data_IF_292214738113
#
_entry.id   IF_292214738113
#
_cell.length_a   1.000
_cell.length_b   1.000
_cell.length_c   1.000
_cell.angle_alpha   90.00
_cell.angle_beta   90.00
_cell.angle_gamma   90.00
#
_symmetry.space_group_name_H-M   'P 1'
#
loop_
_entity.id
_entity.type
_entity.pdbx_description
1 polymer ?
#
# COMPACT_ATOMS: atom_id res chain seq x y z
N UNK A 1 32.49 -13.86 -12.19
CA UNK A 1 33.88 -12.91 -12.98
C UNK A 1 32.34 -11.92 -13.73
N UNK A 2 31.86 -11.05 -13.91
CA UNK A 2 31.70 -10.14 -14.65
C UNK A 2 31.33 -8.78 -14.17
N UNK A 3 32.58 -8.00 -15.03
CA UNK A 3 33.14 -6.77 -14.08
C UNK A 3 32.21 -5.86 -14.69
N UNK A 4 31.19 -4.86 -14.13
CA UNK A 4 30.71 -4.10 -14.12
C UNK A 4 31.10 -2.67 -14.35
N UNK A 5 31.57 -2.00 -15.75
CA UNK A 5 32.18 -0.82 -16.21
C UNK A 5 31.48 0.30 -15.98
N UNK A 6 32.39 1.13 -15.22
CA UNK A 6 32.03 2.12 -14.52
C UNK A 6 32.20 3.22 -15.83
N UNK A 7 31.04 3.69 -16.82
CA UNK A 7 31.17 4.28 -17.92
C UNK A 7 31.75 5.68 -17.14
N UNK A 8 32.82 6.19 -18.42
CA UNK A 8 33.54 7.26 -17.53
C UNK A 8 32.75 8.69 -17.66
N UNK A 9 32.68 9.72 -17.23
CA UNK A 9 32.21 11.06 -17.27
C UNK A 9 32.49 11.93 -18.14
N UNK A 10 31.71 12.07 -19.38
CA UNK A 10 32.43 12.44 -20.69
C UNK A 10 31.65 12.26 -22.18
N UNK A 11 30.00 12.57 -22.14
CA UNK A 11 29.59 13.49 -22.75
C UNK A 11 28.21 13.58 -22.58
N UNK A 12 27.93 14.55 -21.57
CA UNK A 12 26.68 14.75 -20.96
C UNK A 12 26.02 15.59 -23.07
N UNK A 13 25.07 14.30 -23.75
CA UNK A 13 24.21 14.86 -24.92
C UNK A 13 23.35 15.87 -24.46
N UNK A 14 23.09 16.83 -25.37
CA UNK A 14 21.59 17.63 -25.27
C UNK A 14 20.83 17.68 -25.00
N UNK A 15 20.83 17.96 -23.54
CA UNK A 15 19.40 17.87 -23.05
C UNK A 15 17.72 16.94 -23.48
N UNK A 16 17.69 16.04 -22.79
CA UNK A 16 16.65 15.48 -23.25
C UNK A 16 15.09 15.86 -23.30
N UNK A 17 14.44 15.79 -23.85
CA UNK A 17 13.27 16.90 -23.99
C UNK A 17 12.18 16.63 -22.76
N UNK A 18 12.32 15.43 -22.05
CA UNK A 18 11.86 15.28 -20.42
C UNK A 18 12.70 16.10 -19.65
N UNK A 19 14.21 15.96 -19.73
CA UNK A 19 15.35 16.89 -18.87
C UNK A 19 15.05 18.43 -19.25
N UNK A 20 14.73 18.50 -20.52
CA UNK A 20 13.82 20.09 -20.57
C UNK A 20 12.89 20.45 -20.04
N UNK A 21 11.72 19.88 -20.30
CA UNK A 21 10.39 20.61 -19.63
C UNK A 21 10.70 20.10 -18.62
N UNK A 22 11.56 19.74 -17.41
CA UNK A 22 11.72 19.58 -16.08
C UNK A 22 12.27 20.98 -15.38
N UNK A 23 13.47 21.10 -16.61
CA UNK A 23 14.53 22.13 -16.06
C UNK A 23 13.08 23.34 -16.02
N UNK A 24 12.20 23.44 -17.42
CA UNK A 24 11.47 24.65 -16.89
C UNK A 24 10.84 25.05 -16.58
N UNK A 25 9.83 23.82 -16.10
CA UNK A 25 9.12 23.86 -14.62
C UNK A 25 9.61 24.22 -13.35
N UNK A 26 11.10 24.18 -13.40
CA UNK A 26 11.95 24.48 -11.60
C UNK A 26 12.52 25.66 -11.91
N UNK A 27 12.15 26.55 -12.98
CA UNK A 27 12.83 27.74 -13.57
C UNK A 27 12.58 28.43 -12.29
N UNK A 28 13.60 29.36 -12.17
CA UNK A 28 13.05 30.85 -11.57
C UNK A 28 11.90 31.70 -11.72
N UNK A 29 11.59 31.01 -13.13
CA UNK A 29 10.49 32.13 -13.79
C UNK A 29 9.54 30.98 -14.41
N UNK A 30 9.68 29.75 -14.39
CA UNK A 30 8.83 28.41 -14.12
C UNK A 30 7.51 28.35 -13.97
N UNK A 31 6.83 27.27 -14.63
CA UNK A 31 5.59 27.26 -13.57
C UNK A 31 4.87 27.25 -12.39
N UNK A 32 5.72 26.55 -11.71
CA UNK A 32 5.76 26.62 -10.19
C UNK A 32 6.25 28.11 -9.38
N UNK A 33 6.96 28.50 -10.09
CA UNK A 33 7.28 30.13 -9.53
C UNK A 33 6.33 30.97 -9.93
N UNK A 34 5.35 30.66 -11.65
CA UNK A 34 3.74 31.36 -11.41
C UNK A 34 2.78 30.86 -10.46
N UNK A 35 3.44 30.01 -9.98
CA UNK A 35 1.76 29.35 -9.12
C UNK A 35 2.13 29.53 -7.68
N UNK A 36 3.00 29.39 -7.81
CA UNK A 36 3.55 29.23 -5.60
C UNK A 36 4.07 30.83 -5.47
N UNK A 37 2.97 31.51 -4.52
CA UNK A 37 3.46 32.65 -3.70
C UNK A 37 4.81 31.89 -3.04
N UNK A 38 5.75 32.77 -2.99
CA UNK A 38 6.88 32.63 -2.28
C UNK A 38 7.63 31.23 -2.68
N UNK A 39 8.08 31.04 -4.06
CA UNK A 39 8.62 30.04 -4.63
C UNK A 39 10.11 30.49 -4.87
N UNK A 40 10.97 29.72 -4.56
CA UNK A 40 12.27 30.11 -4.18
C UNK A 40 12.98 28.67 -5.35
N UNK A 41 14.13 28.71 -5.93
CA UNK A 41 14.78 27.79 -6.81
C UNK A 41 15.87 27.06 -5.59
N UNK A 42 15.74 26.08 -5.38
CA UNK A 42 16.47 25.03 -4.93
C UNK A 42 17.26 24.05 -5.27
N UNK A 43 18.08 24.54 -5.51
CA UNK A 43 19.49 23.64 -6.37
C UNK A 43 19.10 22.05 -6.24
N UNK A 44 19.27 21.43 -4.95
CA UNK A 44 18.72 20.21 -4.63
C UNK A 44 17.61 19.63 -4.91
N UNK A 45 16.59 20.45 -5.42
CA UNK A 45 15.08 19.82 -5.70
C UNK A 45 15.24 20.22 -7.07
N UNK A 46 16.08 20.37 -7.90
CA UNK A 46 16.34 20.71 -9.28
C UNK A 46 16.91 19.35 -10.34
N UNK A 47 17.93 19.49 -9.17
CA UNK A 47 19.18 18.61 -9.65
C UNK A 47 18.38 16.69 -9.56
N UNK A 48 17.81 17.04 -8.28
CA UNK A 48 17.01 15.54 -7.89
C UNK A 48 15.83 15.61 -8.99
N UNK A 49 14.97 16.64 -9.84
CA UNK A 49 14.31 16.43 -10.75
C UNK A 49 14.88 15.83 -12.16
N UNK A 50 15.95 16.39 -12.47
CA UNK A 50 16.70 16.34 -13.34
C UNK A 50 17.48 14.95 -13.57
N UNK A 51 18.21 14.12 -12.35
CA UNK A 51 17.80 12.81 -12.11
C UNK A 51 17.12 12.06 -12.54
N UNK A 52 15.86 12.16 -11.69
CA UNK A 52 14.65 11.27 -11.88
C UNK A 52 14.50 11.47 -13.81
N UNK A 53 14.44 12.44 -13.88
CA UNK A 53 13.62 12.62 -15.63
C UNK A 53 14.65 11.69 -16.56
N UNK A 54 16.02 11.70 -16.03
CA UNK A 54 17.13 11.22 -17.38
C UNK A 54 16.70 9.57 -16.71
N UNK A 55 16.72 9.03 -15.39
CA UNK A 55 16.14 7.55 -15.12
C UNK A 55 14.93 7.04 -15.41
N UNK A 56 13.91 8.13 -16.09
CA UNK A 56 12.70 7.52 -16.40
C UNK A 56 12.96 7.19 -18.11
N UNK A 57 13.83 8.06 -18.82
CA UNK A 57 14.18 7.85 -20.34
C UNK A 57 15.13 6.56 -20.45
N UNK A 58 15.98 6.45 -19.53
CA UNK A 58 16.99 5.58 -19.81
C UNK A 58 16.86 4.89 -18.41
N UNK A 59 15.81 3.83 -18.21
CA UNK A 59 15.18 2.82 -17.26
C UNK A 59 16.12 2.48 -16.67
N UNK A 60 16.55 3.22 -15.75
CA UNK A 60 17.58 2.75 -15.00
C UNK A 60 17.10 3.16 -13.42
N UNK A 61 18.17 2.11 -11.86
CA UNK A 61 17.45 2.33 -10.70
C UNK A 61 18.21 3.29 -10.19
N UNK A 62 17.54 4.58 -9.52
CA UNK A 62 18.04 5.49 -9.39
C UNK A 62 17.68 5.58 -7.41
N UNK A 63 18.63 5.95 -6.81
CA UNK A 63 18.36 5.85 -5.64
C UNK A 63 18.80 7.36 -5.02
N UNK A 64 17.65 8.29 -4.49
CA UNK A 64 18.32 9.70 -4.11
C UNK A 64 18.08 9.84 -2.49
N UNK A 65 18.73 10.37 -2.01
CA UNK A 65 19.16 10.83 -0.55
C UNK A 65 18.48 12.55 -1.27
N UNK A 66 17.15 13.06 0.18
CA UNK A 66 17.04 14.06 0.17
C UNK A 66 17.06 15.09 1.70
N UNK A 67 17.02 15.97 1.89
CA UNK A 67 16.71 16.45 3.43
C UNK A 67 15.35 16.79 3.71
N UNK A 68 15.05 16.54 4.74
CA UNK A 68 13.78 17.04 5.05
C UNK A 68 13.13 18.47 4.42
N UNK A 69 12.22 19.28 4.05
CA UNK A 69 11.61 20.08 3.22
C UNK A 69 12.83 20.45 2.20
N UNK A 70 13.18 20.03 1.56
CA UNK A 70 13.97 20.16 0.42
C UNK A 70 12.92 19.92 -1.16
N UNK A 71 11.60 19.74 -0.88
CA UNK A 71 10.69 19.38 -1.71
C UNK A 71 10.79 18.14 -2.75
N UNK A 72 11.38 17.22 -1.79
CA UNK A 72 11.26 15.53 -2.71
C UNK A 72 10.08 15.01 -3.49
N UNK A 73 9.02 15.28 -3.04
CA UNK A 73 7.29 14.92 -3.51
C UNK A 73 7.41 15.49 -5.16
N UNK A 74 7.79 17.06 -5.17
CA UNK A 74 7.84 17.60 -6.55
C UNK A 74 9.15 16.87 -7.33
N UNK A 75 9.78 17.34 -6.82
CA UNK A 75 11.04 16.28 -7.67
C UNK A 75 10.81 15.26 -8.47
N UNK A 76 10.16 14.07 -7.58
CA UNK A 76 9.89 13.17 -8.27
C UNK A 76 8.42 13.32 -9.25
N UNK A 77 7.61 13.85 -8.52
CA UNK A 77 6.74 13.77 -9.10
C UNK A 77 6.44 14.79 -10.41
N UNK A 78 6.97 15.94 -10.99
CA UNK A 78 6.74 16.62 -12.29
C UNK A 78 7.66 15.72 -12.98
N UNK A 79 8.80 14.95 -13.36
CA UNK A 79 9.12 14.28 -14.26
C UNK A 79 8.24 13.12 -14.43
N UNK A 80 7.77 12.26 -13.91
CA UNK A 80 7.12 11.14 -13.54
C UNK A 80 5.21 11.95 -14.29
N UNK A 81 5.03 12.55 -14.23
CA UNK A 81 4.06 13.09 -14.84
C UNK A 81 4.14 13.42 -15.91
N UNK A 82 5.33 14.50 -16.33
CA UNK A 82 5.58 14.95 -17.43
C UNK A 82 5.96 13.65 -18.77
N UNK A 83 6.51 12.92 -17.89
CA UNK A 83 7.07 11.64 -19.02
C UNK A 83 5.85 11.11 -19.69
N UNK A 84 4.36 10.85 -19.73
CA UNK A 84 3.57 10.69 -20.35
C UNK A 84 3.27 8.84 -20.07
N UNK A 85 4.12 8.38 -19.31
CA UNK A 85 3.63 6.75 -19.37
C UNK A 85 3.01 6.67 -17.59
N UNK A 86 2.43 5.17 -17.55
CA UNK A 86 2.13 4.95 -16.72
C UNK A 86 2.96 4.69 -15.46
N UNK A 87 2.44 5.78 -14.21
CA UNK A 87 3.27 5.47 -13.17
C UNK A 87 2.96 4.94 -12.04
N UNK A 88 3.44 4.37 -10.92
CA UNK A 88 3.24 3.81 -9.94
C UNK A 88 4.09 4.27 -8.95
N UNK A 89 2.70 4.91 -7.49
CA UNK A 89 4.09 5.69 -7.14
C UNK A 89 3.64 4.61 -5.31
N UNK A 90 4.57 4.38 -4.62
CA UNK A 90 4.69 3.14 -3.60
C UNK A 90 5.13 4.31 -2.36
N UNK A 91 4.42 4.73 -1.11
CA UNK A 91 4.76 5.45 -0.73
C UNK A 91 4.79 4.63 1.16
N UNK A 92 5.91 4.97 2.06
CA UNK A 92 6.19 4.53 3.23
C UNK A 92 4.72 3.92 4.34
N UNK A 93 3.94 5.28 4.46
CA UNK A 93 2.54 5.30 5.23
C UNK A 93 1.31 5.62 4.78
N UNK A 94 0.12 5.33 5.57
CA UNK A 94 -0.80 5.76 4.70
C UNK A 94 -1.38 7.02 4.70
N UNK A 95 -0.52 7.39 5.58
CA UNK A 95 -0.76 8.95 6.25
C UNK A 95 0.29 9.78 4.84
N UNK A 96 0.84 9.79 4.30
CA UNK A 96 1.80 10.24 3.99
C UNK A 96 1.20 9.61 1.95
N UNK A 97 0.84 8.94 1.84
CA UNK A 97 -0.30 8.08 0.54
C UNK A 97 -1.56 8.95 0.41
N UNK A 98 -1.93 9.32 1.68
CA UNK A 98 -3.31 10.53 1.62
C UNK A 98 -2.99 11.69 1.18
N UNK A 99 -1.52 12.05 2.34
CA UNK A 99 -1.04 13.75 1.68
C UNK A 99 -0.33 13.65 0.88
N UNK A 100 -0.14 13.00 0.24
CA UNK A 100 0.46 12.96 -1.55
C UNK A 100 -0.97 12.91 -1.92
N UNK A 101 -1.61 11.45 -2.45
CA UNK A 101 -2.98 11.89 -3.05
C UNK A 101 -3.66 13.03 -3.15
N UNK A 102 -4.56 13.37 -2.02
CA UNK A 102 -5.40 14.81 -1.80
C UNK A 102 -4.87 16.02 -1.76
N UNK A 103 -3.39 16.24 -1.44
CA UNK A 103 -3.10 17.62 -1.85
C UNK A 103 -1.91 18.04 -2.76
N UNK A 104 -0.73 16.81 -2.57
CA UNK A 104 0.56 17.31 -3.41
C UNK A 104 0.55 16.87 -4.93
N UNK A 105 -0.90 15.63 -5.28
CA UNK A 105 -0.88 15.56 -6.56
C UNK A 105 -1.57 15.99 -7.66
N UNK A 106 -2.52 16.55 -6.72
CA UNK A 106 -4.00 17.37 -7.40
C UNK A 106 -3.35 19.02 -7.43
N UNK A 107 -2.48 19.81 -6.81
CA UNK A 107 -1.81 20.51 -6.83
C UNK A 107 -0.85 20.72 -7.99
N UNK A 108 -0.24 20.10 -8.57
CA UNK A 108 0.35 19.47 -9.68
C UNK A 108 -0.12 19.66 -10.76
N UNK A 109 -1.22 18.61 -10.71
CA UNK A 109 -1.77 18.32 -11.78
C UNK A 109 -2.70 19.88 -12.19
N UNK A 110 -3.40 20.67 -11.30
CA UNK A 110 -3.83 21.74 -12.16
C UNK A 110 -2.68 22.76 -12.48
N UNK A 111 -1.36 22.83 -11.94
CA UNK A 111 -0.33 23.83 -12.46
C UNK A 111 0.39 23.22 -13.60
N UNK A 112 0.40 21.99 -13.72
CA UNK A 112 1.31 21.33 -15.11
C UNK A 112 -0.03 21.34 -16.24
N UNK A 113 -1.10 21.72 -15.80
CA UNK A 113 -2.71 21.30 -16.80
C UNK A 113 -2.64 19.44 -17.16
N UNK A 114 -2.27 19.15 -16.56
CA UNK A 114 -2.04 17.44 -16.82
C UNK A 114 -3.35 17.33 -16.93
N UNK A 115 -4.22 16.46 -17.64
CA UNK A 115 -5.14 15.90 -18.20
C UNK A 115 -5.56 14.25 -17.30
N UNK A 116 -4.04 14.02 -16.63
CA UNK A 116 -3.61 12.73 -16.01
C UNK A 116 -4.84 12.02 -15.19
N UNK A 117 -5.23 11.12 -15.30
CA UNK A 117 -5.94 10.31 -14.34
C UNK A 117 -5.03 10.20 -13.33
N UNK A 118 -5.72 10.57 -12.06
CA UNK A 118 -5.06 9.15 -10.53
C UNK A 118 -5.93 8.27 -10.10
N UNK A 119 -5.57 7.56 -9.68
CA UNK A 119 -6.45 6.46 -8.65
C UNK A 119 -5.33 6.45 -7.69
N UNK A 120 -6.12 6.20 -5.94
CA UNK A 120 -5.80 5.82 -4.99
C UNK A 120 -5.97 4.57 -4.65
N UNK A 121 -4.98 3.35 -4.25
CA UNK A 121 -5.09 2.23 -4.00
C UNK A 121 -4.92 1.92 -2.44
N UNK A 122 -5.76 1.28 -1.74
CA UNK A 122 -5.62 0.65 -0.42
C UNK A 122 -5.42 -0.70 0.10
N UNK A 123 -5.57 -1.22 0.96
CA UNK A 123 -5.52 -2.77 1.00
C UNK A 123 -7.00 -2.53 1.66
N UNK A 124 -7.87 -3.83 1.21
CA UNK A 124 -9.07 -4.69 1.38
C UNK A 124 -9.66 -3.58 3.02
N UNK A 125 -9.28 -3.95 3.83
CA UNK A 125 -9.29 -3.46 4.81
C UNK A 125 -9.59 -1.77 5.23
N UNK A 126 -9.30 -0.94 4.48
CA UNK A 126 -9.82 -0.07 4.27
C UNK A 126 -10.92 0.99 3.66
N UNK A 127 -11.84 -0.52 2.74
CA UNK A 127 -12.87 -0.26 2.48
C UNK A 127 -13.96 -1.15 3.41
N UNK A 128 -15.24 -0.37 3.19
CA UNK A 128 -16.18 -1.05 3.74
C UNK A 128 -16.93 -2.25 2.48
N UNK A 129 -17.39 -3.12 3.20
CA UNK A 129 -17.45 -3.70 2.63
C UNK A 129 -19.09 -4.50 2.90
N UNK A 130 -20.11 -3.65 1.73
CA UNK A 130 -21.75 -3.33 1.92
C UNK A 130 -22.49 -4.89 2.43
N UNK A 131 -22.03 -6.21 1.70
CA UNK A 131 -22.14 -7.20 1.93
C UNK A 131 -22.23 -7.67 3.42
N UNK A 132 -21.10 -7.32 4.23
CA UNK A 132 -20.82 -8.06 5.22
C UNK A 132 -21.40 -7.15 6.28
N UNK A 133 -21.16 -5.54 6.34
CA UNK A 133 -21.82 -4.94 6.71
C UNK A 133 -23.43 -5.24 7.01
N UNK A 134 -23.96 -4.86 6.54
CA UNK A 134 -25.74 -5.76 6.06
C UNK A 134 -25.80 -7.12 6.79
N UNK A 135 -25.25 -8.43 6.38
CA UNK A 135 -25.09 -9.23 7.04
C UNK A 135 -24.88 -9.15 8.35
N UNK A 136 -23.67 -8.86 8.87
CA UNK A 136 -23.34 -8.17 10.35
C UNK A 136 -24.79 -7.42 10.84
N UNK A 137 -25.18 -6.20 10.17
CA UNK A 137 -26.26 -5.82 11.20
C UNK A 137 -27.41 -6.40 11.16
N UNK A 138 -27.96 -7.69 10.57
CA UNK A 138 -29.44 -8.23 10.87
C UNK A 138 -28.83 -9.59 11.20
N UNK A 139 -27.76 -9.67 11.56
CA UNK A 139 -27.59 -11.44 11.81
C UNK A 139 -27.66 -10.55 13.63
N UNK A 140 -27.07 -9.35 14.33
CA UNK A 140 -27.51 -9.14 15.72
C UNK A 140 -26.29 -9.75 17.02
N UNK A 141 -25.41 -10.62 16.36
CA UNK A 141 -24.61 -11.20 17.42
C UNK A 141 -23.26 -10.04 17.62
N UNK A 142 -23.17 -9.27 18.48
CA UNK A 142 -22.14 -8.61 18.56
C UNK A 142 -21.98 -8.42 20.11
N UNK A 143 -20.85 -8.71 20.50
CA UNK A 143 -20.08 -8.97 21.66
C UNK A 143 -20.31 -7.59 22.36
N UNK A 144 -20.47 -6.46 22.09
CA UNK A 144 -20.69 -5.14 22.55
C UNK A 144 -21.87 -4.11 21.98
N UNK A 145 -22.73 -3.25 23.27
CA UNK A 145 -23.53 -2.36 22.20
C UNK A 145 -23.13 -1.55 21.70
N UNK A 146 -21.92 -0.90 21.81
CA UNK A 146 -21.28 -0.05 21.41
C UNK A 146 -20.61 -0.42 20.01
N UNK A 147 -20.64 -1.07 19.28
CA UNK A 147 -20.13 -1.58 18.42
C UNK A 147 -21.09 -1.63 17.30
N UNK A 148 -22.77 -1.97 17.42
CA UNK A 148 -23.75 -1.54 16.88
C UNK A 148 -23.79 -0.31 16.27
N UNK A 149 -23.99 0.51 16.95
CA UNK A 149 -23.81 2.53 17.16
C UNK A 149 -22.65 2.92 15.79
N UNK A 150 -21.81 2.02 15.86
CA UNK A 150 -20.68 2.48 14.97
C UNK A 150 -20.69 1.88 13.45
N UNK A 151 -21.43 0.60 13.72
CA UNK A 151 -21.57 0.36 12.37
C UNK A 151 -22.91 0.92 11.81
N UNK A 152 -24.03 1.28 12.65
CA UNK A 152 -24.48 1.93 11.83
C UNK A 152 -24.33 3.53 11.53
N UNK A 153 -23.05 4.14 11.71
CA UNK A 153 -22.48 4.89 11.17
C UNK A 153 -21.87 4.84 10.06
N UNK A 154 -20.96 3.55 10.10
CA UNK A 154 -20.39 3.10 9.39
C UNK A 154 -21.76 2.88 7.78
N UNK A 155 -22.66 2.31 8.28
CA UNK A 155 -23.63 2.40 7.32
C UNK A 155 -24.40 3.79 6.92
N UNK A 156 -24.60 4.16 7.23
CA UNK A 156 -24.41 6.16 7.13
C UNK A 156 -24.23 6.22 6.07
N UNK A 157 -22.50 6.50 6.51
CA UNK A 157 -21.67 6.83 5.38
C UNK A 157 -21.10 5.97 4.48
N UNK A 158 -21.77 4.61 4.36
CA UNK A 158 -21.39 4.13 3.02
C UNK A 158 -22.11 3.96 2.32
N UNK A 159 -23.43 5.03 2.79
CA UNK A 159 -24.78 4.81 1.72
C UNK A 159 -24.26 6.23 1.06
N UNK A 160 -23.64 7.05 1.57
CA UNK A 160 -23.04 8.79 1.17
C UNK A 160 -21.99 8.94 0.30
N UNK A 161 -21.24 7.91 1.15
CA UNK A 161 -19.87 7.95 0.16
C UNK A 161 -19.42 7.38 -1.04
N UNK A 162 -18.35 8.16 -1.71
CA UNK A 162 -18.34 7.55 -2.98
C UNK A 162 -17.39 6.30 -3.12
N UNK A 163 -16.53 6.76 -2.00
CA UNK A 163 -15.31 5.58 -1.91
C UNK A 163 -15.46 4.27 -1.43
N UNK A 164 -16.23 4.81 -0.05
CA UNK A 164 -16.46 4.06 1.53
C UNK A 164 -15.31 3.49 2.02
N UNK A 165 -14.29 4.57 1.72
CA UNK A 165 -12.66 4.28 2.50
C UNK A 165 -12.70 4.73 3.91
N UNK A 166 -12.07 4.00 4.54
CA UNK A 166 -11.98 4.27 5.89
C UNK A 166 -11.19 5.54 6.60
N UNK A 167 -10.71 6.67 5.83
CA UNK A 167 -9.91 7.96 6.40
C UNK A 167 -10.83 9.11 5.67
N UNK A 168 -12.08 8.36 5.12
CA UNK A 168 -13.00 9.58 4.87
C UNK A 168 -14.34 9.12 5.54
N UNK A 169 -14.53 8.09 6.59
CA UNK A 169 -15.52 8.11 7.04
C UNK A 169 -15.54 8.88 8.81
N UNK A 170 -16.98 10.22 8.63
CA UNK A 170 -16.24 11.05 9.68
C UNK A 170 -16.87 10.49 10.78
N UNK A 171 -15.87 10.74 12.05
CA UNK A 171 -16.36 10.37 13.51
C UNK A 171 -16.19 8.71 13.55
N UNK A 172 -15.72 8.10 12.94
CA UNK A 172 -15.28 6.43 12.94
C UNK A 172 -13.54 6.95 13.39
N UNK A 173 -13.46 5.94 14.50
CA UNK A 173 -12.33 6.21 14.99
C UNK A 173 -10.99 4.43 14.30
N UNK A 174 -9.81 5.34 13.69
CA UNK A 174 -9.21 4.56 12.86
C UNK A 174 -8.47 2.83 13.26
N UNK A 175 -9.03 2.78 14.95
CA UNK A 175 -8.93 1.29 15.51
C UNK A 175 -10.18 0.48 15.98
N UNK A 176 -10.91 1.41 15.45
CA UNK A 176 -12.60 1.28 16.20
C UNK A 176 -12.92 -0.63 15.43
N UNK A 177 -12.78 -1.54 16.73
CA UNK A 177 -13.24 -2.92 16.60
C UNK A 177 -14.12 -3.18 15.44
N UNK A 178 -15.63 -2.56 15.63
CA UNK A 178 -16.42 -2.38 14.62
C UNK A 178 -16.26 -2.29 13.40
N UNK A 179 -15.38 -1.79 12.21
CA UNK A 179 -14.74 -1.58 11.45
C UNK A 179 -14.52 -2.79 10.56
N UNK A 180 -13.85 -4.23 11.77
CA UNK A 180 -13.11 -5.61 11.13
C UNK A 180 -14.56 -6.45 10.92
N UNK A 181 -15.88 -5.69 11.54
CA UNK A 181 -17.10 -6.18 11.09
C UNK A 181 -17.78 -5.82 9.89
N UNK A 182 -17.38 -4.21 9.33
CA UNK A 182 -17.68 -3.82 8.24
C UNK A 182 -16.66 -4.07 7.23
N UNK A 183 -15.59 -4.93 6.68
CA UNK A 183 -15.00 -4.81 6.00
C UNK A 183 -15.12 -6.83 5.75
N UNK A 184 -14.07 -7.27 4.51
CA UNK A 184 -14.06 -8.67 4.21
C UNK A 184 -12.65 -9.01 4.50
N UNK A 185 -12.53 -10.20 4.52
CA UNK A 185 -11.03 -10.80 3.94
C UNK A 185 -10.77 -11.31 2.66
N UNK A 186 -9.94 -12.02 2.41
CA UNK A 186 -9.54 -12.14 1.16
C UNK A 186 -10.03 -13.99 1.08
N UNK A 187 -10.63 -14.32 2.27
CA UNK A 187 -10.85 -15.95 2.27
C UNK A 187 -12.45 -16.22 2.52
N UNK A 188 -13.36 -14.58 2.89
CA UNK A 188 -14.83 -14.44 3.03
C UNK A 188 -15.48 -13.76 2.06
N UNK A 189 -14.51 -13.09 1.10
CA UNK A 189 -14.90 -12.50 -0.10
C UNK A 189 -15.79 -13.30 -1.29
N UNK A 190 -16.87 -13.10 -1.56
CA UNK A 190 -17.63 -13.58 -2.34
C UNK A 190 -17.39 -13.61 -3.87
N UNK A 191 -16.47 -12.59 -3.98
CA UNK A 191 -15.45 -11.83 -5.87
C UNK A 191 -16.83 -11.58 -6.73
N UNK A 192 -16.84 -11.95 -8.05
CA UNK A 192 -17.73 -11.86 -8.76
C UNK A 192 -19.16 -12.41 -8.42
N UNK A 193 -18.92 -13.98 -7.37
CA UNK A 193 -20.59 -13.77 -7.31
C UNK A 193 -21.15 -13.37 -5.99
N UNK A 194 -20.65 -11.90 -5.65
CA UNK A 194 -21.32 -10.89 -4.60
C UNK A 194 -22.13 -10.44 -4.78
N UNK A 195 -23.51 -10.77 -4.11
CA UNK A 195 -24.37 -9.98 -4.39
C UNK A 195 -24.49 -8.12 -4.70
N UNK A 196 -23.72 -7.50 -4.08
CA UNK A 196 -23.00 -6.41 -3.92
C UNK A 196 -22.16 -5.72 -4.34
N UNK A 197 -21.44 -6.23 -5.93
CA UNK A 197 -20.85 -5.75 -6.59
C UNK A 197 -20.77 -4.87 -7.30
N UNK A 198 -22.26 -4.53 -8.10
CA UNK A 198 -21.95 -2.91 -8.69
C UNK A 198 -21.48 -1.98 -7.34
N UNK A 199 -22.03 -2.41 -6.24
CA UNK A 199 -21.99 -0.98 -5.08
C UNK A 199 -20.58 -1.43 -4.35
N UNK A 200 -19.60 -2.00 -5.08
CA UNK A 200 -18.33 -2.32 -3.92
C UNK A 200 -17.33 -1.36 -4.32
N UNK A 201 -17.00 -0.74 -3.03
CA UNK A 201 -16.20 -0.12 -2.94
C UNK A 201 -14.58 -0.37 -3.38
N UNK A 202 -14.61 -1.67 -2.74
CA UNK A 202 -12.93 -2.18 -3.04
C UNK A 202 -12.92 -2.72 -4.67
N UNK A 203 -14.05 -3.03 -5.36
CA UNK A 203 -13.84 -3.58 -6.80
C UNK A 203 -13.98 -2.38 -7.61
N UNK A 204 -14.18 -0.96 -7.21
CA UNK A 204 -14.32 0.11 -7.87
C UNK A 204 -12.80 0.87 -7.90
N UNK A 205 -12.44 0.79 -6.78
CA UNK A 205 -11.53 1.41 -6.66
C UNK A 205 -9.97 0.65 -7.38
N UNK A 206 -10.12 -1.06 -7.33
CA UNK A 206 -9.34 -1.37 -8.09
C UNK A 206 -9.61 -1.18 -9.69
N UNK A 207 -10.88 -1.45 -10.18
CA UNK A 207 -10.92 -0.75 -11.66
C UNK A 207 -10.15 0.54 -11.78
N UNK A 208 -10.81 1.32 -10.67
CA UNK A 208 -9.93 2.93 -11.02
C UNK A 208 -8.20 2.91 -10.98
N UNK A 209 -7.97 1.83 -10.48
CA UNK A 209 -6.26 1.69 -10.26
C UNK A 209 -5.72 1.03 -11.20
N UNK A 210 -6.72 0.14 -12.69
CA UNK A 210 -6.19 -0.52 -13.31
C UNK A 210 -6.49 0.79 -14.49
N UNK A 211 -7.05 1.20 -14.71
CA UNK A 211 -7.02 2.56 -15.59
C UNK A 211 -6.19 3.75 -15.64
N UNK A 212 -5.90 3.83 -14.50
CA UNK A 212 -5.50 5.74 -14.14
C UNK A 212 -3.84 5.58 -14.75
N UNK A 213 -3.56 6.25 -15.03
CA UNK A 213 -2.43 7.21 -15.80
C UNK A 213 -0.98 6.89 -14.50
N UNK A 214 -1.88 7.30 -13.46
CA UNK A 214 -0.45 7.73 -12.03
C UNK A 214 -1.83 6.78 -10.80
N UNK A 215 -1.29 6.12 -10.66
CA UNK A 215 -1.56 5.00 -9.33
C UNK A 215 -0.70 5.63 -7.95
N UNK A 216 -1.32 5.55 -7.08
CA UNK A 216 -0.94 5.81 -5.27
C UNK A 216 -1.08 4.87 -4.70
N UNK A 217 -0.16 3.84 -4.06
CA UNK A 217 0.16 2.58 -3.01
C UNK A 217 0.89 2.62 -1.88
N UNK A 218 0.62 2.02 -0.48
CA UNK A 218 1.81 1.95 -0.11
C UNK A 218 2.09 0.64 -0.21
N UNK A 219 3.74 0.55 0.65
CA UNK A 219 5.17 0.02 0.25
C UNK A 219 4.60 -1.82 0.70
N UNK A 220 3.21 -2.02 1.58
CA UNK A 220 2.29 -2.88 1.95
C UNK A 220 1.74 -3.16 1.18
N UNK A 221 1.06 -2.74 0.53
CA UNK A 221 0.54 -3.23 -0.93
C UNK A 221 1.14 -4.08 -2.38
N UNK A 222 2.09 -2.76 -2.40
CA UNK A 222 3.02 -3.29 -3.62
C UNK A 222 3.95 -4.40 -3.34
N UNK A 223 4.47 -4.91 -1.91
CA UNK A 223 5.17 -6.18 -1.84
C UNK A 223 3.92 -7.26 -2.04
N UNK A 224 2.43 -7.01 -1.00
CA UNK A 224 1.45 -7.86 -1.45
C UNK A 224 0.97 -8.29 -2.63
N UNK A 225 1.53 -7.12 -3.46
CA UNK A 225 0.85 -7.53 -4.87
C UNK A 225 2.02 -8.20 -6.01
N UNK A 226 3.10 -8.10 -5.07
CA UNK A 226 4.41 -8.88 -5.78
C UNK A 226 4.28 -10.43 -5.07
N UNK A 227 4.03 -10.42 -3.97
CA UNK A 227 4.08 -11.63 -3.63
C UNK A 227 2.84 -12.68 -4.32
N UNK A 228 2.09 -11.70 -4.12
CA UNK A 228 0.93 -12.61 -5.07
C UNK A 228 1.20 -13.03 -6.85
N UNK A 229 1.97 -12.43 -7.57
CA UNK A 229 2.27 -12.63 -8.71
C UNK A 229 3.23 -13.87 -8.71
N UNK A 230 4.11 -13.82 -7.77
CA UNK A 230 5.10 -14.64 -7.59
C UNK A 230 4.12 -16.52 -7.39
N UNK A 231 3.42 -15.99 -7.06
CA UNK A 231 2.23 -17.25 -6.81
C UNK A 231 0.96 -17.21 -7.78
N UNK A 232 1.66 -16.41 -9.03
CA UNK A 232 0.70 -17.02 -10.63
C UNK A 232 -0.85 -16.27 -10.26
N UNK A 233 -0.70 -15.36 -9.27
CA UNK A 233 -2.47 -15.01 -9.05
C UNK A 233 -2.65 -14.02 -9.50
N UNK A 234 -3.88 -13.38 -10.03
CA UNK A 234 -3.95 -12.26 -10.83
C UNK A 234 -3.43 -10.84 -10.03
N UNK A 235 -3.23 -10.04 -11.03
CA UNK A 235 -2.38 -8.72 -10.22
C UNK A 235 -3.81 -7.76 -9.86
N UNK A 236 -2.88 -6.65 -8.87
CA UNK A 236 -3.91 -6.16 -8.30
C UNK A 236 -3.49 -5.04 -9.16
N UNK A 237 -2.27 -4.29 -8.96
CA UNK A 237 -1.79 -3.29 -9.92
C UNK A 237 -1.39 -3.27 -11.24
N UNK A 238 -1.22 -2.20 -11.76
CA UNK A 238 -1.20 -1.97 -13.66
C UNK A 238 0.27 -2.47 -13.39
N UNK A 239 0.51 -2.60 -14.67
CA UNK A 239 1.91 -2.63 -14.91
C UNK A 239 2.35 -1.41 -15.47
N UNK A 240 3.61 -0.95 -15.20
CA UNK A 240 4.08 0.89 -15.17
C UNK A 240 5.00 0.87 -15.63
N UNK A 241 5.62 1.68 -15.98
CA UNK A 241 7.18 1.96 -16.97
C UNK A 241 7.90 2.69 -15.74
N UNK A 242 7.28 3.60 -14.92
CA UNK A 242 7.91 3.78 -14.03
C UNK A 242 7.63 3.87 -12.83
N UNK A 243 8.37 3.35 -11.42
CA UNK A 243 8.18 3.12 -10.34
C UNK A 243 8.64 3.49 -9.70
N UNK A 244 8.21 4.74 -8.39
CA UNK A 244 9.07 5.81 -7.43
C UNK A 244 8.34 4.87 -5.95
N UNK A 245 9.39 5.04 -5.27
CA UNK A 245 9.75 4.45 -3.83
C UNK A 245 9.77 5.59 -2.41
N UNK A 246 8.61 6.29 -2.31
CA UNK A 246 9.17 7.51 -1.06
C UNK A 246 8.98 6.76 -0.19
N UNK A 247 9.75 7.28 0.85
CA UNK A 247 10.45 6.63 1.87
C UNK A 247 10.72 5.32 2.42
N UNK A 248 11.67 4.94 0.70
CA UNK A 248 11.87 3.68 0.24
C UNK A 248 13.12 2.77 1.34
N UNK A 249 13.34 3.81 2.41
CA UNK A 249 14.48 3.14 3.45
C UNK A 249 12.91 2.30 4.24
N UNK A 250 12.07 2.11 4.70
CA UNK A 250 11.08 1.23 4.64
C UNK A 250 11.06 -0.31 4.25
N UNK A 251 11.39 0.23 2.77
CA UNK A 251 11.05 -1.10 2.01
C UNK A 251 11.25 -2.41 2.36
N UNK A 252 13.12 -2.72 2.98
CA UNK A 252 13.61 -3.61 3.17
C UNK A 252 12.66 -4.57 4.20
N UNK A 253 11.96 -3.99 5.42
CA UNK A 253 11.64 -4.49 6.44
C UNK A 253 10.44 -4.76 6.29
N UNK A 254 9.55 -4.62 5.25
CA UNK A 254 8.09 -4.24 4.74
C UNK A 254 8.33 -5.54 3.77
N UNK A 255 9.49 -5.74 2.97
CA UNK A 255 9.42 -6.97 2.54
C UNK A 255 9.92 -7.99 2.60
N UNK A 256 10.78 -7.98 4.09
CA UNK A 256 10.90 -9.11 4.52
C UNK A 256 9.84 -9.75 5.71
N UNK A 257 8.42 -8.91 5.67
CA UNK A 257 7.24 -10.12 6.03
C UNK A 257 6.14 -10.37 5.20
N UNK A 258 6.35 -9.89 3.80
CA UNK A 258 6.16 -10.61 2.54
C UNK A 258 6.97 -12.02 2.04
N UNK A 259 8.05 -11.43 1.61
CA UNK A 259 8.74 -13.16 1.35
C UNK A 259 9.85 -13.37 2.62
N UNK A 260 9.54 -13.10 3.41
CA UNK A 260 10.16 -14.12 4.70
C UNK A 260 8.82 -14.99 5.03
N UNK A 261 9.84 -16.65 5.67
CA UNK A 261 8.77 -17.17 6.55
C UNK A 261 9.00 -17.00 8.07
N UNK A 262 8.06 -16.23 8.57
CA UNK A 262 7.87 -16.20 9.81
C UNK A 262 7.15 -17.78 10.70
N UNK A 263 7.42 -18.32 11.68
CA UNK A 263 6.87 -19.09 12.93
C UNK A 263 7.06 -18.34 14.21
N UNK A 264 5.42 -17.92 14.53
CA UNK A 264 5.51 -17.36 15.48
C UNK A 264 5.05 -18.75 17.04
N UNK A 265 5.71 -17.94 18.52
CA UNK A 265 4.64 -19.00 19.38
C UNK A 265 3.07 -19.48 19.26
N UNK A 266 2.53 -18.54 18.42
CA UNK A 266 0.91 -18.51 18.69
C UNK A 266 0.91 -19.70 17.84
N UNK A 267 1.38 -19.63 16.64
CA UNK A 267 1.45 -20.46 15.40
C UNK A 267 1.70 -21.83 16.09
N UNK A 268 1.93 -21.87 16.41
CA UNK A 268 2.68 -23.60 17.38
C UNK A 268 1.97 -24.04 18.01
N UNK A 269 1.40 -22.98 19.30
CA UNK A 269 -0.32 -23.59 20.39
C UNK A 269 -1.21 -23.64 19.09
N UNK A 270 -1.80 -22.84 18.14
CA UNK A 270 -2.62 -23.01 17.77
C UNK A 270 -2.66 -24.43 16.96
N UNK A 271 -1.44 -25.04 16.49
CA UNK A 271 -0.96 -26.14 15.79
C UNK A 271 -1.09 -27.14 16.78
N UNK A 272 -0.80 -26.90 18.08
CA UNK A 272 -0.97 -28.16 19.60
C UNK A 272 -2.50 -28.41 19.40
N UNK A 273 -3.44 -27.35 19.37
CA UNK A 273 -4.97 -27.44 19.78
C UNK A 273 -5.69 -28.18 18.26
N UNK A 274 -5.14 -27.77 17.36
CA UNK A 274 -5.87 -28.33 16.15
C UNK A 274 -5.35 -29.77 16.18
N UNK A 275 -4.19 -29.92 16.28
CA UNK A 275 -3.41 -31.46 16.59
C UNK A 275 -4.34 -32.25 17.53
N UNK A 276 -4.76 -31.54 18.67
CA UNK A 276 -5.65 -32.52 19.22
C UNK A 276 -6.79 -32.51 19.09
N UNK A 277 -7.46 -31.51 18.22
CA UNK A 277 -8.71 -31.80 18.24
C UNK A 277 -9.18 -33.06 16.90
N UNK A 278 -8.36 -32.51 15.97
CA UNK A 278 -8.00 -33.69 14.81
C UNK A 278 -7.70 -35.00 15.28
N UNK A 279 -6.32 -35.21 16.13
CA UNK A 279 -6.52 -36.39 16.46
C UNK A 279 -7.45 -37.20 17.09
N UNK A 280 -8.08 -36.39 18.24
CA UNK A 280 -9.19 -37.54 18.81
C UNK A 280 -10.46 -37.38 18.12
N UNK A 281 -10.45 -36.58 16.90
CA UNK A 281 -11.93 -36.96 16.18
C UNK A 281 -11.42 -37.83 15.23
N UNK A 282 -10.51 -38.00 14.44
CA UNK A 282 -10.58 -38.82 13.01
C UNK A 282 -9.27 -39.42 13.01
N UNK A 283 -8.61 -40.02 14.16
CA UNK A 283 -7.34 -40.87 14.43
C UNK A 283 -7.18 -41.41 15.76
N UNK A 284 -7.99 -41.03 16.45
CA UNK A 284 -8.33 -41.57 18.30
C UNK A 284 -6.57 -42.62 18.26
N UNK A 285 -6.59 -43.83 17.63
CA UNK A 285 -6.13 -45.19 18.39
C UNK A 285 -4.39 -44.83 17.85
N UNK A 286 -4.01 -43.86 16.77
CA UNK A 286 -2.99 -43.60 16.28
C UNK A 286 -1.93 -43.41 17.12
N UNK A 287 -1.94 -42.16 18.30
CA UNK A 287 -1.00 -42.12 19.19
C UNK A 287 -1.50 -41.25 20.12
N UNK A 288 -0.89 -41.19 21.29
CA UNK A 288 -1.69 -39.95 22.45
C UNK A 288 -1.24 -39.02 21.64
N UNK A 289 -2.71 -38.53 21.25
CA UNK A 289 -2.56 -37.15 21.16
C UNK A 289 -2.78 -36.16 22.32
N UNK A 290 -2.97 -36.66 23.09
CA UNK A 290 -2.72 -35.41 24.58
C UNK A 290 -1.29 -35.23 24.88
N UNK A 291 -0.44 -36.24 25.04
CA UNK A 291 1.19 -36.20 25.11
C UNK A 291 1.91 -34.90 24.62
N UNK A 292 1.35 -35.50 22.49
CA UNK A 292 2.39 -34.92 21.73
C UNK A 292 1.92 -33.27 21.70
N UNK A 293 0.28 -32.68 21.94
CA UNK A 293 -0.08 -32.07 22.30
C UNK A 293 0.67 -30.87 23.47
N UNK A 294 0.64 -31.83 24.40
CA UNK A 294 1.31 -30.91 25.77
C UNK A 294 3.43 -31.07 25.30
N UNK A 295 3.24 -31.32 25.02
CA UNK A 295 5.11 -31.81 24.35
C UNK A 295 5.19 -30.39 23.64
N UNK A 296 4.47 -30.19 22.46
CA UNK A 296 4.21 -28.65 22.02
C UNK A 296 4.43 -27.50 22.58
N UNK A 297 3.56 -27.71 23.19
CA UNK A 297 3.00 -26.45 24.64
C UNK A 297 4.19 -26.01 25.35
N UNK A 298 5.18 -27.14 25.98
CA UNK A 298 5.94 -27.03 26.64
C UNK A 298 7.11 -26.65 26.36
N UNK A 299 7.05 -27.20 24.72
CA UNK A 299 8.23 -26.76 23.81
C UNK A 299 8.41 -25.49 24.04
N UNK A 300 7.08 -24.78 23.01
CA UNK A 300 7.18 -23.52 22.96
C UNK A 300 7.05 -22.23 24.22
N UNK A 301 6.92 -22.88 25.66
CA UNK A 301 7.16 -22.40 26.85
C UNK A 301 8.74 -22.44 26.94
N UNK A 302 9.36 -23.16 27.09
CA UNK A 302 10.62 -23.37 26.77
C UNK A 302 11.83 -22.10 25.66
N UNK A 303 10.98 -22.42 24.93
CA UNK A 303 11.57 -21.24 23.84
C UNK A 303 10.92 -19.73 23.90
N UNK A 304 10.25 -19.92 24.83
CA UNK A 304 10.06 -18.03 25.04
C UNK A 304 10.64 -17.57 26.33
N UNK A 305 11.08 -18.26 27.35
CA UNK A 305 11.81 -18.36 28.31
C UNK A 305 12.95 -18.23 28.12
N UNK A 306 13.46 -19.16 26.95
CA UNK A 306 15.34 -18.79 26.50
C UNK A 306 15.13 -17.48 25.75
N UNK A 307 14.02 -17.06 24.89
CA UNK A 307 13.89 -16.19 24.83
C UNK A 307 13.68 -14.61 25.22
N UNK A 308 13.70 -14.25 26.43
CA UNK A 308 13.50 -13.41 27.39
C UNK A 308 12.73 -12.98 27.87
N UNK A 309 11.56 -13.79 27.07
CA UNK A 309 9.64 -13.33 27.61
C UNK A 309 9.34 -12.34 26.86
N UNK A 310 9.79 -11.78 25.58
CA UNK A 310 8.91 -11.02 24.96
C UNK A 310 7.66 -11.44 24.28
N UNK A 311 6.26 -10.87 24.40
CA UNK A 311 5.35 -11.89 23.44
C UNK A 311 5.83 -11.60 22.23
N UNK A 312 5.85 -12.91 21.23
CA UNK A 312 6.39 -13.16 19.71
C UNK A 312 5.27 -13.86 19.44
#
# INVERSE_FOLDING_TARGET
MASGGRAAPGERDAGSALGEAVAAVFAATGILARSQPGYAVREGQREMALAVAEAIERPDALVAEAGTGTGKTFAYLVPALLSGGRVLISTGTKTLQDQLFRRDLPRLREVLAHGLTTALLKGRANYVCRYHLQRNLQTGRFERREDIAVLRRIERFAAVSASGERSEAPGIAEDAPAWARATSTRENCLGQDCPELAGCFLFKARQAAQQADVVVVNHHLFCADLALRDEGISELLPTTRTLVFDEAHQLPEIATQFFGRSVSTRQLLDFARDLLRNGLSDARDAADWSALAAAVEQSVRVLRAAAGGRPG
#
